data_IF_639342622719
#
_entry.id   IF_639342622719
#
_cell.length_a   1.000
_cell.length_b   1.000
_cell.length_c   1.000
_cell.angle_alpha   90.00
_cell.angle_beta   90.00
_cell.angle_gamma   90.00
#
_symmetry.space_group_name_H-M   'P 1'
#
loop_
_entity.id
_entity.type
_entity.pdbx_description
1 polymer ?
#
# COMPACT_ATOMS: atom_id res chain seq x y z
N UNK A 1 -6.02 -3.43 -15.24
CA UNK A 1 -5.09 -2.25 -14.89
C UNK A 1 -4.24 -3.14 -15.88
N UNK A 2 -3.06 -2.98 -16.92
CA UNK A 2 -1.98 -3.39 -17.74
C UNK A 2 -1.28 -2.89 -16.65
N UNK A 3 -0.22 -3.54 -17.67
CA UNK A 3 1.14 -4.33 -15.98
C UNK A 3 2.50 -3.16 -16.32
N UNK A 4 2.41 -2.64 -17.39
CA UNK A 4 2.96 -1.20 -17.89
C UNK A 4 2.27 -0.16 -16.63
N UNK A 5 1.29 -0.22 -16.53
CA UNK A 5 0.62 0.67 -15.39
C UNK A 5 1.28 0.80 -13.94
N UNK A 6 1.87 -0.43 -13.39
CA UNK A 6 1.91 -0.80 -12.11
C UNK A 6 3.63 -0.15 -12.32
N UNK A 7 4.22 -0.23 -13.09
CA UNK A 7 5.66 0.05 -13.50
C UNK A 7 5.94 1.85 -13.39
N UNK A 8 4.79 2.52 -13.61
CA UNK A 8 4.60 3.50 -14.18
C UNK A 8 3.71 4.34 -12.25
N UNK A 9 2.87 3.54 -11.57
CA UNK A 9 2.71 3.51 -10.38
C UNK A 9 3.55 3.64 -9.43
N UNK A 10 4.58 2.56 -9.53
CA UNK A 10 5.71 2.27 -8.86
C UNK A 10 6.50 3.56 -9.07
N UNK A 11 7.00 4.16 -10.06
CA UNK A 11 7.86 5.17 -10.28
C UNK A 11 7.46 6.06 -9.63
N UNK A 12 5.94 6.51 -9.78
CA UNK A 12 5.67 7.65 -9.59
C UNK A 12 5.08 8.00 -7.98
N UNK A 13 4.58 7.22 -7.36
CA UNK A 13 4.23 7.09 -6.24
C UNK A 13 4.88 7.45 -5.21
N UNK A 14 6.05 7.67 -5.19
CA UNK A 14 7.11 8.66 -4.16
C UNK A 14 7.13 10.21 -4.55
N UNK A 15 6.91 10.31 -5.40
CA UNK A 15 7.26 11.69 -6.36
C UNK A 15 6.33 11.95 -7.00
N UNK A 16 5.24 11.45 -7.15
CA UNK A 16 3.94 12.55 -8.16
C UNK A 16 3.21 13.14 -6.89
N UNK A 17 2.87 14.86 -7.29
CA UNK A 17 1.97 15.13 -6.13
C UNK A 17 0.52 14.24 -5.84
N UNK A 18 -0.20 13.87 -6.99
CA UNK A 18 -1.36 13.28 -6.74
C UNK A 18 -0.95 12.47 -5.44
N UNK A 19 -0.10 11.06 -5.31
CA UNK A 19 -0.42 10.26 -4.78
C UNK A 19 0.38 10.90 -3.30
N UNK A 20 1.18 11.82 -3.38
CA UNK A 20 1.22 12.69 -2.19
C UNK A 20 0.21 13.24 -1.43
N UNK A 21 -0.59 13.96 -2.34
CA UNK A 21 -1.97 14.14 -1.25
C UNK A 21 -2.55 13.17 -0.77
N UNK A 22 -2.93 11.94 -1.85
CA UNK A 22 -3.72 10.61 -1.34
C UNK A 22 -3.43 10.17 -0.13
N UNK A 23 -1.97 10.07 -0.01
CA UNK A 23 -1.42 9.80 0.93
C UNK A 23 -1.35 10.42 2.19
N UNK A 24 -1.67 11.81 2.33
CA UNK A 24 -1.96 12.42 3.58
C UNK A 24 -3.25 12.61 3.86
N UNK A 25 -4.06 12.56 2.70
CA UNK A 25 -5.08 12.62 2.96
C UNK A 25 -5.84 10.85 3.54
N UNK A 26 -5.67 10.07 3.05
CA UNK A 26 -5.69 8.89 3.69
C UNK A 26 -4.85 9.15 5.61
N UNK A 27 -3.37 9.31 5.10
CA UNK A 27 -3.06 9.00 7.00
C UNK A 27 -4.04 10.07 7.95
N UNK A 28 -4.25 11.07 7.36
CA UNK A 28 -4.95 11.54 8.35
C UNK A 28 -6.64 11.04 9.05
N UNK A 29 -7.07 10.54 7.85
CA UNK A 29 -8.41 9.59 7.81
C UNK A 29 -7.91 8.59 9.07
N UNK A 30 -6.92 7.88 8.77
CA UNK A 30 -6.63 6.53 9.84
C UNK A 30 -5.80 7.42 11.07
N UNK A 31 -5.34 8.13 11.15
CA UNK A 31 -4.83 9.00 12.14
C UNK A 31 -6.10 9.32 13.23
N UNK A 32 -6.92 9.86 12.97
CA UNK A 32 -8.32 9.96 13.43
C UNK A 32 -9.35 8.64 14.21
N UNK A 33 -8.72 6.99 14.00
CA UNK A 33 -8.84 5.89 14.64
C UNK A 33 -8.65 5.72 15.56
N UNK A 34 -9.14 5.76 16.52
CA UNK A 34 -8.48 4.82 18.11
C UNK A 34 -8.20 3.00 17.97
N UNK A 35 -7.15 3.31 16.89
CA UNK A 35 -6.94 1.68 16.88
C UNK A 35 -5.71 1.19 18.16
N UNK A 36 -6.08 -0.41 18.33
CA UNK A 36 -5.41 -0.83 19.65
C UNK A 36 -3.92 -1.07 19.28
N UNK A 37 -2.80 -0.54 19.99
CA UNK A 37 -1.14 -0.97 19.65
C UNK A 37 -1.44 -2.20 19.11
N UNK A 38 -0.38 -2.81 18.23
CA UNK A 38 -0.49 -3.57 17.47
C UNK A 38 -1.48 -4.06 16.11
N UNK A 39 -2.60 -3.42 15.98
CA UNK A 39 -3.56 -3.52 15.10
C UNK A 39 -3.42 -4.21 13.82
N UNK A 40 -4.11 -5.66 13.67
CA UNK A 40 -3.66 -5.94 12.76
C UNK A 40 -4.54 -5.02 10.77
N UNK A 41 -3.94 -5.27 10.01
CA UNK A 41 -4.20 -4.22 9.03
C UNK A 41 -4.02 -4.90 7.69
N UNK A 42 -5.08 -4.76 6.69
CA UNK A 42 -5.17 -5.20 5.76
C UNK A 42 -5.12 -4.42 4.79
N UNK A 43 -4.20 -3.92 4.00
CA UNK A 43 -4.19 -3.52 2.90
C UNK A 43 -4.86 -4.14 1.61
N UNK A 44 -6.14 -4.38 0.99
CA UNK A 44 -6.81 -5.04 0.19
C UNK A 44 -6.49 -3.94 -1.23
N UNK A 45 -6.06 -4.76 -2.36
CA UNK A 45 -5.84 -3.74 -3.62
C UNK A 45 -4.49 -3.05 -3.35
N UNK A 46 -3.33 -3.94 -2.62
CA UNK A 46 -2.28 -2.81 -2.28
C UNK A 46 -1.25 -2.56 -3.25
N UNK A 47 -1.50 -2.69 -4.63
CA UNK A 47 -0.87 -2.09 -5.58
C UNK A 47 0.76 -2.42 -6.10
N UNK A 48 1.17 -1.83 -6.05
CA UNK A 48 2.90 -1.83 -5.50
C UNK A 48 3.69 -1.58 -4.43
N UNK A 49 2.69 -1.28 -3.24
CA UNK A 49 2.62 -1.54 -2.27
C UNK A 49 3.35 -0.13 -1.44
N UNK A 50 2.95 1.26 -1.77
CA UNK A 50 2.97 2.32 -0.73
C UNK A 50 2.37 2.35 0.79
N UNK A 51 1.45 2.12 0.53
CA UNK A 51 0.09 2.06 1.31
C UNK A 51 0.98 1.57 2.97
N UNK A 52 1.92 -0.15 2.33
CA UNK A 52 2.00 -0.96 3.46
C UNK A 52 2.87 -0.14 3.75
N UNK A 53 4.09 0.77 3.72
CA UNK A 53 5.07 1.60 4.19
C UNK A 53 4.35 2.21 5.48
N UNK A 54 3.45 3.47 4.88
CA UNK A 54 2.90 4.18 5.88
C UNK A 54 2.09 3.81 6.74
N UNK A 55 1.12 2.69 6.45
CA UNK A 55 0.58 1.77 7.61
C UNK A 55 1.17 1.65 8.32
N UNK A 56 2.17 0.75 8.38
CA UNK A 56 3.26 0.27 9.59
C UNK A 56 3.10 1.19 10.77
N UNK A 57 3.16 2.63 10.73
CA UNK A 57 3.05 3.63 11.30
C UNK A 57 2.01 3.11 12.85
N UNK A 58 0.79 2.40 11.31
CA UNK A 58 -0.32 2.16 12.47
C UNK A 58 -0.85 0.77 13.18
N UNK A 59 0.14 0.25 12.63
CA UNK A 59 0.36 -1.38 13.20
C UNK A 59 0.81 -2.27 12.36
N UNK A 60 0.58 -3.23 12.42
CA UNK A 60 0.99 -5.08 11.66
C UNK A 60 0.33 -5.10 10.45
N UNK A 61 0.87 -4.37 8.95
CA UNK A 61 0.23 -4.24 7.96
C UNK A 61 0.73 -5.66 7.27
N UNK A 62 -0.77 -6.16 6.42
CA UNK A 62 -0.85 -7.42 5.58
C UNK A 62 -1.20 -6.42 4.27
N UNK A 63 -0.61 -6.85 3.64
CA UNK A 63 -0.96 -6.43 1.42
C UNK A 63 -1.63 -7.69 1.08
N UNK A 64 -3.22 -7.49 -0.07
CA UNK A 64 -3.22 -7.97 -0.90
C UNK A 64 -3.27 -7.75 -1.89
N UNK A 65 -3.13 -8.33 -3.13
CA UNK A 65 -3.37 -8.07 -4.69
C UNK A 65 -3.62 -8.92 -5.52
N UNK A 66 -4.75 -8.88 -6.71
CA UNK A 66 -5.28 -9.72 -7.28
C UNK A 66 -4.13 -9.87 -8.40
N UNK A 67 -2.98 -8.68 -8.70
CA UNK A 67 -2.70 -8.54 -10.15
C UNK A 67 -1.22 -9.27 -9.90
N UNK A 68 -0.70 -9.76 -10.55
CA UNK A 68 0.59 -10.59 -10.52
C UNK A 68 2.05 -9.26 -10.54
N UNK A 69 1.61 -8.75 -11.64
CA UNK A 69 2.51 -6.82 -11.36
C UNK A 69 2.44 -6.12 -10.02
N UNK A 70 1.18 -6.04 -9.48
CA UNK A 70 1.46 -4.97 -8.59
C UNK A 70 2.17 -6.30 -7.10
N UNK A 71 1.67 -7.76 -7.47
CA UNK A 71 2.90 -8.15 -6.23
C UNK A 71 4.20 -8.61 -6.82
N UNK A 72 4.85 -8.18 -7.87
CA UNK A 72 6.40 -8.30 -8.49
C UNK A 72 6.47 -6.74 -7.59
N UNK A 73 5.97 -5.87 -7.76
CA UNK A 73 6.68 -4.27 -7.30
C UNK A 73 6.56 -4.46 -5.49
N UNK A 74 5.18 -4.62 -4.89
CA UNK A 74 4.94 -4.87 -3.58
C UNK A 74 5.67 -5.21 -2.54
N UNK A 75 6.76 -6.77 -3.21
CA UNK A 75 7.47 -7.56 -2.70
C UNK A 75 8.68 -7.18 -1.90
N UNK A 76 9.12 -5.83 -2.97
CA UNK A 76 10.36 -4.97 -2.91
C UNK A 76 9.78 -4.18 -1.47
N UNK A 77 8.76 -3.99 -1.23
CA UNK A 77 8.48 -3.00 0.32
C UNK A 77 8.22 -3.84 1.47
N UNK A 78 7.93 -5.00 1.28
CA UNK A 78 6.88 -5.45 2.60
C UNK A 78 7.10 -7.30 2.15
N UNK A 79 7.61 -8.24 3.05
CA UNK A 79 7.52 -9.55 3.04
C UNK A 79 5.96 -10.42 3.31
N UNK A 80 5.38 -9.41 4.22
CA UNK A 80 3.78 -10.01 4.57
C UNK A 80 3.07 -9.30 3.34
N UNK A 81 2.48 -10.69 2.97
CA UNK A 81 1.99 -9.96 1.15
C UNK A 81 1.30 -11.30 0.74
N UNK A 82 0.43 -11.17 0.09
CA UNK A 82 -0.16 -12.61 -0.87
C UNK A 82 -0.62 -12.20 -2.18
N UNK A 83 -0.79 -12.88 -2.83
CA UNK A 83 -1.00 -12.63 -4.25
C UNK A 83 -2.91 -13.52 -3.82
N UNK A 84 -3.64 -12.74 -4.03
CA UNK A 84 -5.26 -13.25 -4.38
C UNK A 84 -5.53 -14.25 -5.01
N UNK A 85 -6.27 -14.66 -5.18
CA UNK A 85 -6.71 -15.89 -5.74
C UNK A 85 -7.98 -15.58 -7.23
#
# INVERSE_FOLDING_TARGET
>A
MEEAEYDNIARLEATHWWYAGMRAIARSAVSGLALPAGARILDAGCGTGDGLRWLAAFGVVVGIDLHPAAIRHAVRVSTRLARAS
#
